data_IF_002362693419
#
_entry.id   IF_002362693419
#
_cell.length_a   1.000
_cell.length_b   1.000
_cell.length_c   1.000
_cell.angle_alpha   90.00
_cell.angle_beta   90.00
_cell.angle_gamma   90.00
#
_symmetry.space_group_name_H-M   'P 1'
#
loop_
_entity.id
_entity.type
_entity.pdbx_description
1 polymer ?
#
# COMPACT_ATOMS: atom_id res chain seq x y z
N UNK A 1 35.03 -2.96 -17.41
CA UNK A 1 34.12 -1.12 -17.44
C UNK A 1 32.84 -1.61 -16.72
N UNK A 2 32.71 -0.50 -15.25
CA UNK A 2 32.20 -0.78 -14.16
C UNK A 2 31.13 0.05 -14.81
N UNK A 3 29.66 0.28 -14.35
CA UNK A 3 28.03 0.05 -14.17
C UNK A 3 27.95 1.73 -14.48
N UNK A 4 28.72 2.10 -13.24
CA UNK A 4 28.48 3.77 -13.58
C UNK A 4 29.68 4.71 -14.57
N UNK A 5 30.62 4.04 -14.63
CA UNK A 5 31.65 3.91 -15.89
C UNK A 5 30.82 4.15 -17.67
N UNK A 6 30.04 3.10 -17.44
CA UNK A 6 28.86 2.84 -18.91
C UNK A 6 27.82 4.11 -18.63
N UNK A 7 27.13 4.47 -17.68
CA UNK A 7 26.47 5.98 -17.47
C UNK A 7 26.82 6.91 -17.82
N UNK A 8 28.03 6.65 -17.17
CA UNK A 8 29.03 8.67 -17.65
C UNK A 8 29.38 8.66 -19.30
N UNK A 9 29.82 7.72 -19.81
CA UNK A 9 29.75 7.49 -21.37
C UNK A 9 29.26 7.74 -21.87
N UNK A 10 27.46 7.33 -21.53
CA UNK A 10 26.63 7.25 -22.54
C UNK A 10 25.29 7.90 -22.08
N UNK A 11 25.14 8.81 -22.09
CA UNK A 11 24.34 9.69 -20.64
C UNK A 11 23.01 9.68 -20.96
N UNK A 12 22.80 9.26 -21.85
CA UNK A 12 21.12 8.79 -22.74
C UNK A 12 20.55 7.81 -22.19
N UNK A 13 21.48 7.02 -21.57
CA UNK A 13 21.04 5.78 -20.46
C UNK A 13 20.78 6.22 -19.15
N UNK A 14 21.05 7.26 -18.83
CA UNK A 14 20.67 7.76 -17.11
C UNK A 14 19.20 8.03 -16.98
N UNK A 15 18.38 8.78 -17.72
CA UNK A 15 16.78 8.79 -17.57
C UNK A 15 16.59 7.66 -18.03
N UNK A 16 16.97 6.74 -18.94
CA UNK A 16 15.96 5.41 -19.12
C UNK A 16 16.57 4.47 -17.73
N UNK A 17 17.45 4.64 -17.16
CA UNK A 17 17.83 3.54 -16.15
C UNK A 17 17.19 4.50 -14.58
N UNK A 18 17.06 5.57 -14.81
CA UNK A 18 16.47 6.27 -13.57
C UNK A 18 15.02 5.76 -13.70
N UNK A 19 13.90 6.03 -14.30
CA UNK A 19 12.82 5.61 -14.86
C UNK A 19 12.41 4.04 -14.25
N UNK A 20 13.31 3.41 -15.25
CA UNK A 20 13.36 1.77 -14.75
C UNK A 20 13.39 1.81 -13.16
N UNK A 21 14.68 2.17 -12.26
CA UNK A 21 14.68 2.25 -11.35
C UNK A 21 13.81 2.43 -10.20
N UNK A 22 13.17 3.49 -10.14
CA UNK A 22 12.08 4.12 -9.80
C UNK A 22 10.94 3.23 -10.18
N UNK A 23 10.53 2.68 -11.41
CA UNK A 23 9.36 1.86 -11.50
C UNK A 23 9.51 0.33 -11.05
N UNK A 24 10.79 -0.26 -10.55
CA UNK A 24 11.28 -1.34 -10.24
C UNK A 24 10.71 -0.97 -8.68
N UNK A 25 11.77 0.18 -8.30
CA UNK A 25 12.10 0.37 -6.51
C UNK A 25 10.45 0.25 -6.46
N UNK A 26 8.96 1.65 -7.21
CA UNK A 26 8.18 1.39 -6.50
C UNK A 26 7.29 0.55 -6.76
N UNK A 27 7.19 -0.66 -7.56
CA UNK A 27 6.13 -1.57 -7.55
C UNK A 27 7.23 -2.70 -6.41
N UNK A 28 8.08 -2.88 -5.62
CA UNK A 28 8.46 -3.57 -4.90
C UNK A 28 8.05 -2.73 -3.55
N UNK A 29 8.49 -1.65 -3.44
CA UNK A 29 7.82 -0.94 -2.29
C UNK A 29 6.16 -0.84 -2.13
N UNK A 30 5.66 -0.80 -2.91
CA UNK A 30 4.18 -1.17 -3.34
C UNK A 30 3.64 -2.55 -2.45
N UNK A 31 4.56 -4.00 -3.59
CA UNK A 31 4.11 -5.44 -2.84
C UNK A 31 4.46 -5.04 -1.20
N UNK A 32 5.34 -4.40 -0.71
CA UNK A 32 5.20 -4.53 0.62
C UNK A 32 4.74 -3.97 1.13
N UNK A 33 4.38 -2.93 0.96
CA UNK A 33 3.68 -2.09 1.56
C UNK A 33 1.99 -3.31 1.40
N UNK A 34 1.85 -3.68 0.40
CA UNK A 34 0.02 -4.13 0.17
C UNK A 34 0.24 -5.34 1.45
N UNK A 35 1.10 -5.90 1.63
CA UNK A 35 1.06 -7.19 2.10
C UNK A 35 1.08 -7.21 3.58
N UNK A 36 1.15 -6.01 4.26
CA UNK A 36 0.91 -5.04 5.10
C UNK A 36 -0.58 -4.90 6.14
N UNK A 37 -1.18 -4.79 4.87
CA UNK A 37 -2.33 -4.05 4.78
C UNK A 37 -3.41 -4.91 5.36
N UNK A 38 -4.79 -4.57 6.20
CA UNK A 38 -5.92 -5.52 6.54
C UNK A 38 -6.60 -5.82 5.39
N UNK A 39 -6.59 -5.29 4.07
CA UNK A 39 -7.74 -5.53 3.22
C UNK A 39 -7.02 -6.80 2.33
N UNK A 40 -5.45 -6.94 2.71
CA UNK A 40 -4.93 -8.20 2.02
C UNK A 40 -5.67 -9.81 2.65
N UNK A 41 -5.85 -10.55 2.56
CA UNK A 41 -6.13 -11.61 3.57
C UNK A 41 -5.02 -12.31 3.27
N UNK A 42 -4.01 -12.41 3.95
CA UNK A 42 -2.94 -13.75 4.48
C UNK A 42 -3.39 -14.71 5.55
N UNK A 43 -3.55 -14.47 6.37
CA UNK A 43 -4.29 -15.49 7.21
C UNK A 43 -5.61 -15.54 7.25
N UNK A 44 -6.36 -16.14 6.38
CA UNK A 44 -8.16 -16.31 6.34
C UNK A 44 -8.22 -17.34 7.67
N UNK A 45 -7.86 -18.16 8.01
CA UNK A 45 -7.99 -18.96 9.24
C UNK A 45 -7.94 -18.23 10.55
N UNK A 46 -7.04 -17.16 11.10
CA UNK A 46 -6.95 -16.83 12.18
C UNK A 46 -7.74 -15.60 12.52
N UNK A 47 -8.06 -14.69 10.63
CA UNK A 47 -8.58 -13.66 10.98
C UNK A 47 -9.74 -13.27 9.58
N UNK A 48 -11.00 -14.03 9.27
CA UNK A 48 -11.88 -14.32 8.57
C UNK A 48 -12.48 -12.71 7.42
N UNK A 49 -12.55 -12.16 8.41
CA UNK A 49 -12.96 -10.85 8.10
C UNK A 49 -11.83 -9.47 8.59
N UNK A 50 -10.83 -9.24 7.81
CA UNK A 50 -9.92 -8.26 8.37
C UNK A 50 -10.31 -7.07 8.53
N UNK A 51 -11.24 -6.60 7.48
CA UNK A 51 -11.82 -5.38 7.17
C UNK A 51 -12.52 -4.90 8.14
N UNK A 52 -13.24 -6.14 9.01
CA UNK A 52 -14.05 -5.63 9.99
C UNK A 52 -13.42 -4.83 10.95
N UNK A 53 -12.19 -4.95 11.51
CA UNK A 53 -11.31 -4.22 12.53
C UNK A 53 -10.46 -3.15 12.23
N UNK A 54 -10.60 -2.57 11.08
CA UNK A 54 -9.65 -1.54 10.82
C UNK A 54 -10.25 0.28 11.83
N UNK A 55 -9.32 0.46 12.20
CA UNK A 55 -9.89 1.54 12.86
C UNK A 55 -9.77 2.88 12.17
N UNK A 56 -11.16 3.48 12.03
CA UNK A 56 -11.74 4.27 11.22
C UNK A 56 -11.22 5.86 11.39
N UNK A 57 -10.06 6.50 12.29
CA UNK A 57 -8.83 7.44 12.26
C UNK A 57 -8.03 7.28 11.66
N UNK A 58 -7.28 6.04 10.91
CA UNK A 58 -6.52 5.66 10.32
C UNK A 58 -6.50 6.37 8.32
N UNK A 59 -6.00 7.12 7.94
CA UNK A 59 -6.02 6.60 6.75
C UNK A 59 -5.54 5.20 6.20
N UNK A 60 -6.52 4.20 5.00
CA UNK A 60 -6.19 3.25 4.83
C UNK A 60 -5.79 3.16 3.04
N UNK A 61 -5.27 4.13 2.92
CA UNK A 61 -4.63 4.46 1.59
C UNK A 61 -3.39 5.03 1.40
N UNK A 62 -3.09 4.53 0.38
CA UNK A 62 -1.20 4.85 0.50
C UNK A 62 -0.78 6.63 0.19
N UNK A 63 -2.15 7.55 -0.06
CA UNK A 63 -2.72 8.58 -0.52
C UNK A 63 -3.47 8.99 -0.18
N UNK A 64 -3.74 9.84 1.01
CA UNK A 64 -5.16 10.66 0.59
C UNK A 64 -5.53 11.78 0.92
N UNK A 65 -6.34 12.07 0.21
CA UNK A 65 -6.61 14.08 0.01
C UNK A 65 -8.16 14.19 0.28
N UNK A 66 -8.39 14.55 1.27
CA UNK A 66 -9.45 15.25 2.02
C UNK A 66 -10.33 13.75 2.33
N UNK A 67 -9.82 13.06 2.86
CA UNK A 67 -10.77 12.03 3.59
C UNK A 67 -11.04 12.57 4.78
N UNK A 68 -12.77 12.32 4.80
CA UNK A 68 -13.66 12.39 5.99
C UNK A 68 -13.93 11.21 5.99
N UNK A 69 -13.27 10.22 6.31
CA UNK A 69 -14.05 8.89 6.90
C UNK A 69 -14.80 8.82 8.57
N UNK A 70 -15.88 8.70 8.53
CA UNK A 70 -16.39 8.75 10.06
C UNK A 70 -17.86 7.38 9.95
N UNK A 71 -17.00 6.53 11.38
CA UNK A 71 -17.26 5.50 11.64
C UNK A 71 -19.37 5.69 11.53
N UNK A 72 -19.74 4.60 10.57
CA UNK A 72 -21.87 4.72 10.61
C UNK A 72 -22.17 4.02 12.15
N UNK A 73 -22.84 5.36 12.74
CA UNK A 73 -23.04 4.21 13.84
C UNK A 73 -24.47 3.25 13.67
N UNK A 74 -24.75 3.29 12.77
CA UNK A 74 -26.08 2.59 12.45
C UNK A 74 -25.25 0.98 12.35
N UNK A 75 -24.45 1.01 11.38
CA UNK A 75 -23.94 -0.14 11.54
C UNK A 75 -22.67 -0.59 12.59
N UNK A 76 -22.62 0.20 13.64
CA UNK A 76 -21.68 -0.19 14.85
C UNK A 76 -23.12 -0.87 15.87
N UNK A 77 -24.20 -0.66 16.17
CA UNK A 77 -25.42 -0.50 16.50
C UNK A 77 -26.04 -2.42 16.19
N UNK A 78 -26.12 -2.18 14.89
CA UNK A 78 -26.09 -3.47 14.44
C UNK A 78 -25.27 -4.43 14.71
N UNK A 79 -24.43 -4.56 14.42
CA UNK A 79 -23.07 -5.15 14.96
C UNK A 79 -23.17 -5.43 16.49
N UNK A 80 -22.73 -4.43 17.09
CA UNK A 80 -23.40 -4.69 18.76
C UNK A 80 -24.35 -5.92 19.32
N UNK A 81 -25.45 -5.90 17.99
CA UNK A 81 -26.54 -6.41 18.69
C UNK A 81 -27.03 -7.96 17.81
N UNK A 82 -25.85 -8.24 16.93
CA UNK A 82 -25.67 -9.21 16.37
C UNK A 82 -24.62 -9.97 17.12
N UNK A 83 -23.59 -9.24 17.76
CA UNK A 83 -22.26 -10.59 18.45
C UNK A 83 -22.68 -10.52 19.47
#
# INVERSE_FOLDING_TARGET
INFFQLLMKKKELIPLVLFMATAAGGASSFDVYSLQKSDVILDRKRNPEPWETMDPSVPSKLITINQEWKPIEELRKVRRATK
#
